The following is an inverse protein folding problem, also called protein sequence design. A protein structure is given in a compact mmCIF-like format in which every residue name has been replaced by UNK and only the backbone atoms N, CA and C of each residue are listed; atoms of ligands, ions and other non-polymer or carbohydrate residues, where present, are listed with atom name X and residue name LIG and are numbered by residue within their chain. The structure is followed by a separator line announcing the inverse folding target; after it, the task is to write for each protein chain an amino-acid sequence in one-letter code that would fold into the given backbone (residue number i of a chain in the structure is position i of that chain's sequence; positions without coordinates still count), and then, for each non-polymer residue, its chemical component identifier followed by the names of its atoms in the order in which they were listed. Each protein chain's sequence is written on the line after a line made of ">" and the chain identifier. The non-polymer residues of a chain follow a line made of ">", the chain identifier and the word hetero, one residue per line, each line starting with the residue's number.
data_IF_662618586707
#
_entry.id   IF_662618586707
#
_cell.length_a   1.000
_cell.length_b   1.000
_cell.length_c   1.000
_cell.angle_alpha   90.00
_cell.angle_beta   90.00
_cell.angle_gamma   90.00
#
_symmetry.space_group_name_H-M   'P 1'
#
loop_
_entity.id
_entity.type
_entity.pdbx_description
1 polymer ?
#
# COMPACT_ATOMS: atom_id res chain seq x y z
N UNK A 1 -21.79 -4.52 8.26
CA UNK A 1 -20.73 -4.24 7.96
C UNK A 1 -20.76 -2.47 8.74
N UNK A 2 -19.19 -2.03 8.96
CA UNK A 2 -19.00 -1.20 9.68
C UNK A 2 -17.75 -0.07 8.67
N UNK A 3 -17.80 1.11 8.86
CA UNK A 3 -16.79 2.19 8.20
C UNK A 3 -16.45 3.07 9.14
N UNK A 4 -15.05 2.39 8.97
CA UNK A 4 -14.31 3.85 10.18
C UNK A 4 -13.24 4.54 9.29
N UNK A 5 -13.26 5.50 8.91
CA UNK A 5 -12.14 6.54 8.79
C UNK A 5 -11.36 7.00 10.08
N UNK A 6 -10.26 6.76 9.50
CA UNK A 6 -9.31 7.04 10.67
C UNK A 6 -7.54 7.87 9.83
N UNK A 7 -7.35 9.19 10.25
CA UNK A 7 -5.76 9.89 9.78
C UNK A 7 -6.21 10.59 8.18
N UNK A 8 -7.97 10.52 7.79
CA UNK A 8 -8.82 10.54 6.62
C UNK A 8 -9.13 12.36 6.77
N UNK A 9 -8.27 13.10 5.96
CA UNK A 9 -8.59 14.35 5.83
C UNK A 9 -10.56 15.19 5.13
N UNK A 10 -10.79 14.31 5.07
CA UNK A 10 -12.49 14.72 4.66
C UNK A 10 -12.54 15.70 3.38
N UNK A 11 -11.81 15.72 2.23
CA UNK A 11 -11.26 16.67 1.52
C UNK A 11 -11.74 16.01 0.06
N UNK A 12 -11.76 14.97 -0.26
CA UNK A 12 -12.44 13.98 -1.25
C UNK A 12 -13.69 14.15 -1.44
N UNK A 13 -14.27 15.02 -2.26
CA UNK A 13 -15.89 14.94 -3.24
C UNK A 13 -15.71 13.80 -3.77
N UNK A 14 -15.03 13.05 -4.16
CA UNK A 14 -15.34 11.48 -5.30
C UNK A 14 -15.67 10.54 -3.95
N UNK A 15 -14.98 10.43 -2.87
CA UNK A 15 -15.12 9.05 -2.24
C UNK A 15 -16.52 9.85 -1.39
N UNK A 16 -16.85 11.21 -0.96
CA UNK A 16 -18.18 11.31 -0.74
C UNK A 16 -18.99 11.01 -1.65
N UNK A 17 -19.12 11.10 -3.17
CA UNK A 17 -20.36 10.70 -4.41
C UNK A 17 -20.54 9.33 -4.03
N UNK A 18 -19.12 8.58 -3.59
CA UNK A 18 -19.93 6.95 -4.06
C UNK A 18 -20.54 6.63 -2.58
N UNK A 19 -20.01 7.31 -1.49
CA UNK A 19 -20.83 7.25 -0.20
C UNK A 19 -22.42 7.54 -0.24
N UNK A 20 -22.44 8.76 -0.98
CA UNK A 20 -24.08 8.72 -1.58
C UNK A 20 -25.29 7.64 -2.01
N UNK A 21 -24.43 6.96 -2.82
CA UNK A 21 -25.29 6.09 -3.91
C UNK A 21 -25.19 4.77 -2.74
N UNK A 22 -24.63 4.66 -1.36
CA UNK A 22 -24.93 3.33 -0.60
C UNK A 22 -26.39 3.61 -0.02
N UNK A 23 -27.06 2.22 -0.06
CA UNK A 23 -28.39 2.12 0.87
C UNK A 23 -28.12 2.83 2.60
N UNK A 24 -29.66 2.98 2.74
CA UNK A 24 -29.45 4.01 4.35
C UNK A 24 -29.14 2.82 5.41
N UNK A 25 -29.61 1.35 5.10
CA UNK A 25 -29.22 0.09 5.91
C UNK A 25 -27.63 -0.50 5.28
N UNK A 26 -26.90 -0.08 4.35
CA UNK A 26 -25.48 -0.90 3.98
C UNK A 26 -24.78 -0.87 4.76
N UNK A 27 -24.67 0.40 5.99
CA UNK A 27 -23.71 0.35 7.32
C UNK A 27 -24.28 -0.37 8.36
N UNK A 28 -24.94 -1.60 8.78
CA UNK A 28 -25.80 -1.36 9.88
C UNK A 28 -24.62 -1.86 11.26
N UNK A 29 -23.75 -1.51 11.70
CA UNK A 29 -22.64 -1.57 12.51
C UNK A 29 -22.38 -0.52 12.57
N UNK A 30 -22.51 0.93 12.13
CA UNK A 30 -22.73 2.69 12.20
C UNK A 30 -21.33 2.92 11.35
N UNK A 31 -20.88 3.93 11.03
CA UNK A 31 -19.88 4.68 10.64
C UNK A 31 -19.22 5.82 11.76
N UNK A 32 -18.01 5.50 11.84
CA UNK A 32 -16.73 5.88 12.97
C UNK A 32 -16.22 7.22 12.52
N UNK A 33 -16.05 8.13 12.37
CA UNK A 33 -14.95 9.15 12.47
C UNK A 33 -13.78 9.25 13.27
N UNK A 34 -12.75 8.96 13.07
CA UNK A 34 -11.58 9.09 14.41
C UNK A 34 -10.93 10.39 13.36
N UNK A 35 -11.12 11.95 14.16
CA UNK A 35 -10.04 12.62 14.11
C UNK A 35 -10.71 14.13 14.99
N UNK A 36 -9.63 14.57 14.93
CA UNK A 36 -9.78 15.73 15.90
C UNK A 36 -10.87 17.35 15.68
N UNK A 37 -11.28 16.47 14.24
CA UNK A 37 -12.52 17.59 14.29
C UNK A 37 -13.86 17.48 13.01
N UNK A 38 -14.58 16.96 12.53
CA UNK A 38 -15.65 16.45 11.02
C UNK A 38 -15.14 18.02 10.45
N UNK A 39 -15.07 17.06 9.06
CA UNK A 39 -15.18 17.92 7.98
C UNK A 39 -15.60 18.90 7.53
N UNK A 40 -15.49 20.21 6.87
CA UNK A 40 -16.12 20.45 6.42
C UNK A 40 -16.42 20.91 5.25
N UNK A 41 -17.55 20.18 4.48
CA UNK A 41 -17.71 19.95 3.58
C UNK A 41 -18.64 18.56 3.05
N UNK A 42 -19.00 18.20 1.54
CA UNK A 42 -19.88 17.25 1.57
C UNK A 42 -20.09 16.09 2.09
N UNK A 43 -18.40 15.61 2.35
CA UNK A 43 -18.06 14.04 3.15
C UNK A 43 -18.37 14.64 4.93
N UNK A 44 -18.76 15.94 5.53
CA UNK A 44 -19.21 16.10 6.38
C UNK A 44 -20.60 16.20 7.25
N UNK A 45 -21.27 16.69 6.06
CA UNK A 45 -22.61 17.00 5.62
C UNK A 45 -23.27 15.08 5.54
N UNK A 46 -22.55 13.84 4.85
CA UNK A 46 -22.61 13.23 4.61
C UNK A 46 -22.41 12.31 6.06
N UNK A 47 -21.59 12.68 6.83
CA UNK A 47 -21.22 11.88 8.11
C UNK A 47 -22.73 12.38 8.89
N UNK A 48 -22.70 13.42 9.10
CA UNK A 48 -23.96 14.14 9.40
C UNK A 48 -25.52 13.33 9.18
N UNK A 49 -25.58 13.05 7.94
CA UNK A 49 -27.34 12.59 7.59
C UNK A 49 -26.97 11.56 7.96
N UNK A 50 -25.72 10.77 8.37
CA UNK A 50 -26.13 8.73 8.35
C UNK A 50 -25.64 8.73 10.17
N UNK A 51 -25.30 10.09 10.75
CA UNK A 51 -25.49 10.01 12.30
C UNK A 51 -24.22 9.59 12.67
N UNK A 52 -23.06 9.59 11.73
CA UNK A 52 -21.79 8.89 11.54
C UNK A 52 -21.28 9.28 13.41
N UNK A 53 -20.59 8.43 14.24
CA UNK A 53 -20.25 8.76 15.96
C UNK A 53 -18.59 8.93 15.45
N UNK A 54 -18.60 10.26 16.00
CA UNK A 54 -17.68 11.12 16.08
C UNK A 54 -16.66 10.66 17.35
N UNK A 55 -15.55 10.02 16.90
CA UNK A 55 -14.56 9.44 17.86
C UNK A 55 -13.39 10.73 17.99
N UNK A 56 -13.22 11.51 18.98
CA UNK A 56 -12.58 12.62 19.69
C UNK A 56 -11.04 11.88 19.59
N UNK A 57 -10.11 11.39 18.65
CA UNK A 57 -8.55 10.73 18.90
C UNK A 57 -7.83 11.82 18.04
N UNK A 58 -6.56 12.15 18.18
CA UNK A 58 -5.70 12.72 17.36
C UNK A 58 -4.87 12.40 16.76
N UNK A 59 -4.29 11.28 17.48
CA UNK A 59 -3.03 10.66 17.59
C UNK A 59 -3.59 9.09 17.05
N UNK A 60 -3.06 8.85 15.68
CA UNK A 60 -3.32 7.83 14.22
C UNK A 60 -2.51 6.66 14.94
N UNK A 61 -1.17 7.13 15.49
CA UNK A 61 -0.37 5.84 15.99
C UNK A 61 -0.45 4.64 17.14
N UNK A 62 -1.12 6.27 18.15
CA UNK A 62 -1.35 5.71 19.68
C UNK A 62 -2.92 4.99 19.66
N UNK A 63 -3.77 5.39 18.38
CA UNK A 63 -4.78 4.18 18.08
C UNK A 63 -4.67 2.64 17.53
N UNK A 64 -3.64 2.96 16.22
CA UNK A 64 -3.22 1.62 15.94
C UNK A 64 -2.00 0.95 16.84
N UNK A 65 -1.55 1.31 18.11
CA UNK A 65 -1.25 0.42 19.18
C UNK A 65 -2.34 -0.04 19.76
N UNK A 66 -3.44 0.43 19.91
CA UNK A 66 -4.83 0.36 20.93
C UNK A 66 -5.09 -1.10 20.37
N UNK A 67 -5.34 -0.63 19.05
CA UNK A 67 -6.13 -1.85 18.49
C UNK A 67 -4.82 -3.04 18.29
N UNK A 68 -3.90 -3.04 17.97
CA UNK A 68 -2.64 -3.94 17.63
C UNK A 68 -2.89 -4.86 19.12
N UNK A 69 -2.82 -3.84 20.27
CA UNK A 69 -3.01 -4.84 21.71
C UNK A 69 -4.76 -5.88 21.83
N UNK A 70 -5.64 -4.86 21.35
CA UNK A 70 -6.96 -5.27 21.38
C UNK A 70 -7.35 -6.49 20.54
N UNK A 71 -7.00 -6.24 19.55
CA UNK A 71 -7.50 -7.55 18.39
C UNK A 71 -5.75 -8.43 18.31
N UNK A 72 -5.24 -8.58 19.20
CA UNK A 72 -3.75 -9.60 19.83
C UNK A 72 -3.21 -9.50 18.37
N UNK A 73 -2.96 -8.38 17.72
CA UNK A 73 -2.54 -8.68 15.91
C UNK A 73 -1.03 -8.60 16.55
N UNK A 74 -0.26 -9.29 15.61
CA UNK A 74 0.89 -10.02 15.16
C UNK A 74 1.96 -8.76 14.77
N UNK A 75 3.17 -8.62 15.23
CA UNK A 75 4.36 -7.63 14.65
C UNK A 75 4.31 -8.26 13.21
N UNK A 76 4.52 -6.78 12.33
CA UNK A 76 5.02 -7.05 10.76
C UNK A 76 6.21 -8.17 10.90
N UNK A 77 5.59 -9.08 10.28
CA UNK A 77 7.01 -10.02 9.84
C UNK A 77 7.53 -9.66 8.82
N UNK A 78 9.48 -9.40 8.80
CA UNK A 78 9.79 -9.27 7.74
C UNK A 78 9.68 -10.20 6.60
N UNK A 79 9.70 -11.08 7.28
CA UNK A 79 9.69 -12.69 5.84
C UNK A 79 7.99 -11.83 4.59
N UNK A 80 7.08 -10.98 5.19
CA UNK A 80 6.30 -10.95 4.44
C UNK A 80 6.91 -9.88 3.61
N UNK A 81 7.70 -8.83 3.85
CA UNK A 81 8.16 -7.96 3.22
C UNK A 81 8.75 -8.12 2.21
N UNK A 82 9.76 -9.28 2.88
CA UNK A 82 11.32 -10.28 1.91
C UNK A 82 9.72 -10.77 0.42
N UNK A 83 8.98 -11.42 0.89
CA UNK A 83 7.84 -12.09 -0.03
C UNK A 83 7.40 -11.09 -1.01
N UNK A 84 6.85 -10.31 -0.63
CA UNK A 84 6.26 -9.30 -1.75
C UNK A 84 7.52 -8.42 -2.44
N UNK A 85 8.56 -8.06 -1.89
CA UNK A 85 9.57 -7.79 -2.92
C UNK A 85 10.18 -8.42 -3.80
N UNK A 86 10.51 -10.43 -3.13
CA UNK A 86 10.77 -11.63 -3.98
C UNK A 86 9.48 -11.62 -5.02
N UNK A 87 8.42 -11.34 -4.89
CA UNK A 87 7.40 -11.58 -5.75
C UNK A 87 7.62 -10.45 -6.92
N UNK A 88 7.72 -9.21 -6.90
CA UNK A 88 7.75 -7.87 -7.74
C UNK A 88 9.29 -8.34 -8.34
N UNK A 89 10.31 -8.70 -7.78
CA UNK A 89 11.36 -9.38 -8.66
C UNK A 89 11.52 -10.46 -9.12
N UNK A 90 10.42 -11.30 -8.96
CA UNK A 90 10.56 -12.39 -10.38
C UNK A 90 9.36 -11.97 -11.30
N UNK A 91 8.59 -11.03 -11.23
CA UNK A 91 7.44 -10.53 -12.01
C UNK A 91 8.50 -9.37 -12.76
N UNK A 92 9.11 -8.87 -12.22
CA UNK A 92 10.14 -7.77 -13.48
C UNK A 92 11.01 -8.43 -14.23
N UNK A 93 11.82 -9.58 -13.54
CA UNK A 93 12.78 -10.56 -14.80
C UNK A 93 11.88 -11.08 -15.70
N UNK A 94 10.20 -11.59 -14.99
CA UNK A 94 9.64 -12.51 -16.21
C UNK A 94 9.63 -11.29 -17.18
N UNK A 95 9.20 -10.06 -16.97
CA UNK A 95 8.78 -9.05 -17.99
C UNK A 95 9.75 -8.44 -18.63
N UNK A 96 10.74 -8.65 -17.92
CA UNK A 96 12.41 -8.12 -18.70
C UNK A 96 12.94 -9.53 -20.12
N UNK A 97 12.73 -10.29 -19.47
CA UNK A 97 12.93 -11.55 -20.21
C UNK A 97 11.65 -11.71 -21.32
N UNK A 98 10.25 -11.28 -21.36
CA UNK A 98 9.04 -11.27 -21.89
C UNK A 98 9.55 -9.61 -22.98
N UNK A 99 9.88 -8.75 -22.78
CA UNK A 99 10.48 -7.97 -23.55
C UNK A 99 11.72 -8.36 -24.31
N UNK A 100 12.79 -8.73 -24.08
CA UNK A 100 13.68 -9.40 -24.55
C UNK A 100 12.90 -10.55 -25.30
N UNK A 101 12.55 -11.13 -25.16
CA UNK A 101 11.97 -12.55 -26.65
C UNK A 101 10.97 -11.68 -27.48
N UNK A 102 10.59 -9.96 -27.67
CA UNK A 102 9.83 -9.54 -28.53
C UNK A 102 10.08 -9.65 -29.89
N UNK A 103 9.82 -9.50 -30.78
CA UNK A 103 10.42 -9.08 -32.50
C UNK A 103 10.70 -7.57 -32.23
N UNK A 104 11.54 -7.54 -32.98
CA UNK A 104 12.26 -5.96 -33.10
C UNK A 104 11.55 -4.86 -33.77
N UNK A 105 10.55 -4.21 -33.14
CA UNK A 105 9.66 -3.53 -33.30
C UNK A 105 9.82 -2.06 -32.30
N UNK A 106 8.67 -1.01 -32.97
CA UNK A 106 8.74 -0.12 -31.90
C UNK A 106 8.64 0.02 -31.02
N UNK A 107 7.44 -0.70 -30.42
CA UNK A 107 6.31 -1.53 -29.16
C UNK A 107 7.26 -2.09 -28.52
N UNK A 108 8.61 -2.65 -28.89
CA UNK A 108 9.89 -3.41 -27.69
C UNK A 108 10.88 -2.18 -27.75
N UNK A 109 11.37 -1.31 -28.15
CA UNK A 109 11.97 0.17 -28.18
C UNK A 109 11.66 0.37 -26.97
N UNK A 110 10.15 1.18 -26.79
CA UNK A 110 9.78 2.02 -25.93
C UNK A 110 9.46 0.79 -24.56
N UNK A 111 9.52 -0.53 -24.58
CA UNK A 111 9.58 -1.01 -23.70
C UNK A 111 10.90 -0.94 -22.51
N UNK A 112 12.10 -1.45 -23.51
CA UNK A 112 13.37 -1.68 -23.28
C UNK A 112 14.07 -0.44 -22.57
N UNK A 113 13.29 1.12 -23.09
CA UNK A 113 13.21 1.93 -22.43
C UNK A 113 13.10 2.42 -20.96
N UNK A 114 11.62 1.75 -21.23
CA UNK A 114 10.85 1.80 -19.85
C UNK A 114 11.85 0.47 -18.36
N UNK A 115 12.23 -0.28 -19.16
CA UNK A 115 12.99 -1.44 -18.16
C UNK A 115 14.65 -1.00 -17.99
N UNK A 116 15.43 -0.10 -18.90
CA UNK A 116 16.52 -0.03 -18.48
C UNK A 116 16.19 1.43 -17.62
N UNK A 117 15.13 2.37 -17.67
CA UNK A 117 14.73 2.96 -16.52
C UNK A 117 14.12 2.86 -15.26
N UNK A 118 13.60 1.75 -14.93
CA UNK A 118 13.58 1.10 -13.96
C UNK A 118 14.55 0.68 -13.44
N UNK A 119 15.51 0.18 -13.69
CA UNK A 119 17.11 -0.54 -13.53
C UNK A 119 18.07 0.51 -12.61
N UNK A 120 17.63 2.12 -13.94
CA UNK A 120 18.58 3.10 -13.04
C UNK A 120 17.92 4.16 -11.97
N UNK A 121 16.28 3.91 -11.85
CA UNK A 121 15.93 4.33 -10.77
C UNK A 121 16.36 3.64 -8.85
N UNK A 122 16.86 2.31 -9.34
CA UNK A 122 16.47 1.42 -8.33
C UNK A 122 17.87 1.45 -8.08
N UNK A 123 18.65 1.81 -8.47
CA UNK A 123 20.62 1.79 -8.21
C UNK A 123 21.20 1.52 -7.24
N UNK A 124 20.40 1.94 -5.94
CA UNK A 124 20.76 2.00 -4.47
C UNK A 124 20.56 1.04 -3.90
N UNK A 125 19.68 0.35 -3.65
CA UNK A 125 19.09 -0.80 -2.81
C UNK A 125 18.83 -2.06 -3.58
N UNK A 126 18.36 -1.86 -4.58
CA UNK A 126 18.22 -2.87 -5.82
C UNK A 126 19.52 -3.45 -6.37
N UNK A 127 20.21 -2.83 -6.48
CA UNK A 127 21.48 -3.32 -7.02
C UNK A 127 22.29 -4.13 -5.80
N UNK A 128 23.00 -3.76 -4.55
CA UNK A 128 22.72 -4.55 -3.23
C UNK A 128 22.28 -5.81 -3.65
N UNK A 129 20.42 -5.96 -3.54
CA UNK A 129 20.13 -7.29 -3.12
C UNK A 129 20.10 -7.81 -4.52
N UNK A 130 20.21 -7.24 -5.91
CA UNK A 130 20.75 -7.98 -7.03
C UNK A 130 21.93 -8.93 -6.66
N UNK A 131 23.11 -8.41 -6.20
CA UNK A 131 24.35 -9.17 -5.90
C UNK A 131 24.29 -9.91 -4.91
N UNK A 132 23.76 -9.85 -3.40
CA UNK A 132 23.35 -10.65 -2.53
C UNK A 132 22.48 -12.13 -3.00
N UNK A 133 21.25 -11.38 -3.53
CA UNK A 133 20.74 -12.98 -4.05
C UNK A 133 21.39 -14.04 -5.03
N UNK A 134 22.63 -13.71 -5.58
CA UNK A 134 23.39 -14.47 -6.86
C UNK A 134 24.06 -15.43 -5.48
N UNK A 135 24.62 -14.80 -4.26
CA UNK A 135 25.15 -15.42 -3.17
C UNK A 135 24.12 -16.69 -2.43
N UNK A 136 22.97 -15.98 -2.48
CA UNK A 136 22.03 -16.63 -1.04
C UNK A 136 21.44 -17.80 -1.20
N UNK A 137 21.47 -18.35 -2.58
CA UNK A 137 21.72 -19.66 -2.69
C UNK A 137 22.98 -20.39 -2.52
N UNK A 138 24.34 -19.62 -2.28
CA UNK A 138 25.38 -20.93 -2.31
C UNK A 138 26.03 -20.49 -1.48
N UNK A 139 26.28 -19.40 -0.61
CA UNK A 139 26.78 -18.96 0.40
C UNK A 139 26.01 -17.99 1.27
N UNK A 140 25.44 -18.22 2.12
CA UNK A 140 24.65 -17.53 3.22
C UNK A 140 25.90 -16.06 3.75
N UNK A 141 26.69 -16.18 3.80
CA UNK A 141 27.85 -15.69 5.13
C UNK A 141 28.19 -14.64 3.99
N UNK A 142 28.66 -14.44 2.74
CA UNK A 142 28.70 -13.51 1.71
C UNK A 142 27.30 -12.85 1.62
N UNK A 143 26.50 -13.48 1.50
CA UNK A 143 25.01 -12.98 0.87
C UNK A 143 24.87 -11.50 1.80
N UNK A 144 24.94 -11.91 3.39
CA UNK A 144 25.00 -11.35 4.53
C UNK A 144 26.02 -9.95 4.72
N UNK A 145 27.49 -10.12 4.00
CA UNK A 145 28.35 -8.99 3.62
C UNK A 145 28.26 -7.66 2.36
N UNK A 146 27.01 -7.96 2.09
CA UNK A 146 26.39 -7.45 0.91
C UNK A 146 25.35 -6.14 1.42
N UNK A 147 24.78 -6.35 2.30
CA UNK A 147 24.12 -5.62 3.44
C UNK A 147 24.90 -4.47 4.11
#
# INVERSE_FOLDING_TARGET
>A
MGLIFIGYGGNDEGLATIFKELPTGALPWGIYWIGGRIPEGEMGKWLQEREAIWVKHKDFDELMLLIRNEFELKHPDDKRFGRLLDTYYETFNKLNKKVEAKPETAEKRILEKAVKKAILESTSWWAVELEAAKYKRKDQEKADEIY
#
